data_IF_185003578125
#
_entry.id   IF_185003578125
#
_cell.length_a   1.000
_cell.length_b   1.000
_cell.length_c   1.000
_cell.angle_alpha   90.00
_cell.angle_beta   90.00
_cell.angle_gamma   90.00
#
_symmetry.space_group_name_H-M   'P 1'
#
loop_
_entity.id
_entity.type
_entity.pdbx_description
1 polymer ?
2 non-polymer ?
3 non-polymer ?
4 water ?
#
# COMPACT_ATOMS: atom_id res chain seq x y z
N UNK A 7 11.14 11.90 21.28
CA UNK A 7 10.21 13.03 21.00
C UNK A 7 9.23 12.68 19.85
N UNK A 8 7.90 12.73 20.11
CA UNK A 8 6.95 12.27 19.09
C UNK A 8 6.99 13.10 17.82
N UNK A 9 6.48 12.53 16.72
CA UNK A 9 6.47 13.22 15.43
C UNK A 9 5.50 14.41 15.39
N UNK A 10 5.89 15.48 14.73
CA UNK A 10 5.02 16.63 14.54
C UNK A 10 4.30 16.62 13.17
N UNK A 11 4.49 15.56 12.38
CA UNK A 11 3.87 15.44 11.05
C UNK A 11 2.37 15.16 11.18
N UNK A 12 1.52 15.95 10.49
CA UNK A 12 0.11 15.60 10.40
C UNK A 12 -0.09 14.21 9.82
N UNK A 13 -0.88 13.40 10.51
CA UNK A 13 -1.27 12.08 10.03
C UNK A 13 -2.71 11.80 10.41
N UNK A 14 -3.29 10.84 9.72
CA UNK A 14 -4.62 10.34 10.02
C UNK A 14 -4.89 9.00 9.33
N UNK A 15 -5.49 8.08 10.08
CA UNK A 15 -6.01 6.86 9.54
C UNK A 15 -7.41 6.71 10.12
N UNK A 16 -8.44 6.97 9.33
CA UNK A 16 -9.83 6.77 9.79
C UNK A 16 -10.38 5.51 9.17
N UNK A 17 -11.35 4.91 9.86
CA UNK A 17 -11.93 3.65 9.45
C UNK A 17 -13.44 3.76 9.34
N UNK A 18 -14.03 2.92 8.51
CA UNK A 18 -15.47 2.82 8.41
C UNK A 18 -16.11 2.40 9.74
N UNK A 19 -17.22 3.00 10.11
CA UNK A 19 -18.04 2.51 11.23
C UNK A 19 -18.76 1.23 10.82
N UNK A 20 -18.44 0.08 11.46
CA UNK A 20 -19.07 -1.18 11.01
C UNK A 20 -20.54 -1.38 11.40
N UNK A 21 -21.09 -0.50 12.24
CA UNK A 21 -22.49 -0.57 12.62
C UNK A 21 -23.30 0.31 11.68
N UNK A 22 -22.67 1.31 11.04
CA UNK A 22 -23.36 2.23 10.13
C UNK A 22 -23.55 1.58 8.76
N UNK A 23 -24.38 0.54 8.72
CA UNK A 23 -24.59 -0.22 7.50
C UNK A 23 -25.49 0.63 6.63
N UNK A 24 -25.15 0.70 5.34
CA UNK A 24 -25.84 1.56 4.38
C UNK A 24 -25.19 2.92 4.16
N UNK A 25 -24.32 3.37 5.07
CA UNK A 25 -23.46 4.53 4.84
C UNK A 25 -22.00 4.12 4.88
N UNK A 26 -21.15 5.07 4.52
CA UNK A 26 -19.75 5.01 4.80
C UNK A 26 -19.40 6.14 5.77
N UNK A 27 -19.51 5.85 7.06
CA UNK A 27 -19.12 6.80 8.10
C UNK A 27 -17.68 6.55 8.56
N UNK A 28 -16.82 7.53 8.31
CA UNK A 28 -15.45 7.45 8.80
C UNK A 28 -15.45 7.75 10.30
N UNK A 29 -14.69 6.92 11.03
CA UNK A 29 -14.46 7.10 12.45
C UNK A 29 -12.99 7.39 12.75
N UNK A 30 -12.76 8.30 13.66
CA UNK A 30 -11.44 8.43 14.29
C UNK A 30 -11.43 7.87 15.71
N UNK A 31 -12.53 8.02 16.44
CA UNK A 31 -12.73 7.35 17.71
C UNK A 31 -13.09 5.90 17.47
N UNK A 32 -12.09 5.05 17.38
CA UNK A 32 -12.29 3.62 17.25
C UNK A 32 -10.92 2.99 17.43
N UNK A 33 -10.86 1.81 18.01
CA UNK A 33 -9.57 1.19 18.33
C UNK A 33 -8.75 1.11 17.05
N UNK A 34 -7.49 1.54 17.12
CA UNK A 34 -6.58 1.55 15.96
C UNK A 34 -6.96 2.48 14.80
N UNK A 35 -7.71 3.54 15.13
CA UNK A 35 -7.96 4.64 14.24
C UNK A 35 -7.33 5.84 14.95
N UNK A 36 -7.18 6.95 14.23
CA UNK A 36 -6.19 7.96 14.62
C UNK A 36 -6.32 9.27 13.83
N UNK A 37 -6.24 10.39 14.56
CA UNK A 37 -5.85 11.70 14.02
C UNK A 37 -4.72 12.26 14.86
N UNK A 38 -3.72 12.88 14.24
CA UNK A 38 -2.65 13.52 15.02
C UNK A 38 -2.09 14.76 14.38
N UNK A 39 -1.49 15.59 15.25
CA UNK A 39 -0.80 16.81 14.87
C UNK A 39 -1.61 17.76 14.01
N UNK A 40 -2.88 17.94 14.40
CA UNK A 40 -3.75 18.92 13.79
C UNK A 40 -4.80 18.43 12.81
N UNK A 41 -4.71 17.20 12.36
CA UNK A 41 -5.65 16.69 11.38
C UNK A 41 -6.98 16.48 12.12
N UNK A 42 -8.09 16.81 11.46
CA UNK A 42 -9.42 16.67 12.05
C UNK A 42 -10.30 15.85 11.12
N UNK A 43 -11.26 15.13 11.72
CA UNK A 43 -12.36 14.51 10.99
C UNK A 43 -13.60 15.31 11.31
N UNK A 44 -13.99 16.23 10.41
CA UNK A 44 -15.23 16.97 10.55
C UNK A 44 -16.08 16.72 9.33
N UNK A 45 -17.38 16.49 9.55
CA UNK A 45 -18.35 16.27 8.48
C UNK A 45 -17.88 15.17 7.52
N UNK A 46 -17.53 14.03 8.09
CA UNK A 46 -17.07 12.88 7.33
C UNK A 46 -15.86 13.19 6.40
N UNK A 47 -15.17 14.29 6.66
CA UNK A 47 -14.05 14.75 5.86
C UNK A 47 -12.82 14.97 6.72
N UNK A 48 -11.65 14.60 6.20
CA UNK A 48 -10.39 14.94 6.86
C UNK A 48 -10.03 16.38 6.51
N UNK A 49 -9.59 17.13 7.53
CA UNK A 49 -9.22 18.55 7.39
C UNK A 49 -7.70 18.76 7.63
N UNK A 50 -7.03 19.22 6.59
CA UNK A 50 -5.57 19.26 6.56
C UNK A 50 -5.14 20.50 7.32
N UNK A 51 -4.29 20.34 8.36
CA UNK A 51 -3.97 21.49 9.22
C UNK A 51 -2.87 22.43 8.69
N UNK A 52 -2.13 22.03 7.64
CA UNK A 52 -0.95 22.81 7.16
C UNK A 52 -0.42 22.32 5.81
N UNK A 53 0.01 23.24 4.95
CA UNK A 53 0.44 22.92 3.58
C UNK A 53 1.62 21.94 3.54
N UNK A 54 1.72 21.21 2.43
CA UNK A 54 2.77 20.20 2.24
C UNK A 54 2.35 19.07 1.31
N UNK A 55 3.32 18.20 1.02
CA UNK A 55 3.06 16.93 0.34
C UNK A 55 2.48 15.96 1.37
N UNK A 56 1.39 15.31 0.99
CA UNK A 56 0.76 14.26 1.76
C UNK A 56 0.72 13.01 0.92
N UNK A 57 0.95 11.86 1.55
CA UNK A 57 0.55 10.58 0.94
C UNK A 57 -0.88 10.40 1.35
N UNK A 58 -1.77 10.26 0.37
CA UNK A 58 -3.15 9.92 0.64
C UNK A 58 -3.36 8.47 0.24
N UNK A 59 -4.18 7.78 1.03
CA UNK A 59 -4.55 6.39 0.74
C UNK A 59 -5.93 6.01 1.30
N UNK A 60 -6.68 5.21 0.54
CA UNK A 60 -7.93 4.62 0.96
C UNK A 60 -8.07 3.20 0.40
N UNK A 61 -8.71 2.33 1.18
CA UNK A 61 -9.25 1.05 0.72
C UNK A 61 -10.75 0.96 1.05
N UNK A 62 -11.52 0.44 0.10
CA UNK A 62 -12.90 0.07 0.35
C UNK A 62 -13.04 -1.33 -0.21
N UNK A 63 -13.87 -2.14 0.43
CA UNK A 63 -14.09 -3.47 -0.06
C UNK A 63 -15.56 -3.66 -0.31
N UNK A 64 -15.87 -4.24 -1.47
CA UNK A 64 -17.22 -4.53 -1.86
C UNK A 64 -17.45 -6.03 -1.86
N UNK A 65 -18.69 -6.42 -1.60
CA UNK A 65 -19.08 -7.82 -1.61
C UNK A 65 -20.54 -7.96 -2.07
N UNK A 66 -20.77 -8.94 -2.95
CA UNK A 66 -22.14 -9.39 -3.29
C UNK A 66 -22.23 -10.91 -3.31
N UNK A 67 -23.41 -11.43 -2.99
CA UNK A 67 -23.70 -12.85 -3.10
C UNK A 67 -24.41 -12.97 -4.45
N UNK A 68 -23.68 -13.47 -5.44
CA UNK A 68 -24.18 -13.55 -6.82
C UNK A 68 -24.24 -12.20 -7.53
N UNK A 69 -24.65 -12.22 -8.81
CA UNK A 69 -24.84 -11.03 -9.61
C UNK A 69 -26.31 -10.81 -9.97
N UNK A 70 -26.82 -9.59 -9.74
CA UNK A 70 -28.24 -9.31 -9.97
C UNK A 70 -28.55 -9.11 -11.44
N UNK A 71 -29.76 -8.68 -11.75
CA UNK A 71 -30.14 -8.32 -13.12
C UNK A 71 -29.41 -7.05 -13.62
N UNK A 72 -29.65 -5.90 -12.98
CA UNK A 72 -29.01 -4.64 -13.43
C UNK A 72 -27.49 -4.68 -13.27
N UNK A 73 -26.79 -4.10 -14.25
CA UNK A 73 -25.33 -4.04 -14.25
C UNK A 73 -24.86 -3.26 -13.04
N UNK A 74 -23.89 -3.82 -12.31
CA UNK A 74 -23.35 -3.20 -11.08
C UNK A 74 -22.05 -2.49 -11.37
N UNK A 75 -22.00 -1.21 -11.02
CA UNK A 75 -20.86 -0.34 -11.27
C UNK A 75 -20.42 0.24 -9.91
N UNK A 76 -19.22 -0.12 -9.46
CA UNK A 76 -18.70 0.29 -8.14
C UNK A 76 -17.62 1.31 -8.36
N UNK A 77 -17.70 2.43 -7.63
CA UNK A 77 -16.77 3.56 -7.78
C UNK A 77 -16.27 3.94 -6.41
N UNK A 78 -15.04 4.45 -6.38
CA UNK A 78 -14.44 4.96 -5.16
C UNK A 78 -13.66 6.20 -5.53
N UNK A 79 -13.78 7.25 -4.73
CA UNK A 79 -13.24 8.55 -5.11
C UNK A 79 -12.68 9.36 -3.93
N UNK A 80 -11.46 9.86 -4.07
CA UNK A 80 -10.94 10.83 -3.12
C UNK A 80 -11.00 12.24 -3.72
N UNK A 81 -11.77 13.09 -3.07
CA UNK A 81 -12.13 14.39 -3.56
C UNK A 81 -11.40 15.35 -2.66
N UNK A 82 -11.28 16.58 -3.14
CA UNK A 82 -10.61 17.66 -2.42
C UNK A 82 -11.48 18.92 -2.46
N UNK A 83 -11.60 19.61 -1.33
CA UNK A 83 -12.38 20.84 -1.27
C UNK A 83 -11.43 21.90 -0.74
N UNK A 84 -10.78 22.65 -1.62
CA UNK A 84 -9.85 23.69 -1.16
C UNK A 84 -10.60 24.93 -0.64
N UNK A 85 -9.97 25.67 0.26
CA UNK A 85 -10.55 26.92 0.74
C UNK A 85 -10.75 27.91 -0.43
N UNK A 86 -9.78 28.00 -1.33
CA UNK A 86 -9.88 28.90 -2.50
C UNK A 86 -10.78 28.37 -3.66
N UNK A 87 -11.19 27.11 -3.59
CA UNK A 87 -12.16 26.55 -4.52
C UNK A 87 -12.94 25.52 -3.72
N UNK A 88 -14.03 25.97 -3.10
CA UNK A 88 -14.84 25.14 -2.22
C UNK A 88 -15.89 24.32 -3.00
N UNK A 89 -15.38 23.54 -3.95
CA UNK A 89 -16.11 22.49 -4.68
C UNK A 89 -15.15 21.29 -4.87
N UNK A 90 -15.71 20.08 -4.80
CA UNK A 90 -14.92 18.84 -4.82
C UNK A 90 -14.11 18.72 -6.10
N UNK A 91 -12.79 18.78 -5.96
CA UNK A 91 -11.82 18.41 -6.99
C UNK A 91 -11.44 16.93 -6.79
N UNK A 92 -11.71 16.08 -7.78
CA UNK A 92 -11.28 14.67 -7.70
C UNK A 92 -9.76 14.62 -7.75
N UNK A 93 -9.16 14.00 -6.73
CA UNK A 93 -7.71 13.69 -6.69
C UNK A 93 -7.43 12.31 -7.28
N UNK A 94 -8.18 11.31 -6.80
CA UNK A 94 -8.01 9.91 -7.22
C UNK A 94 -9.37 9.32 -7.44
N UNK A 95 -9.45 8.38 -8.38
CA UNK A 95 -10.69 7.68 -8.60
C UNK A 95 -10.47 6.41 -9.36
N UNK A 96 -11.36 5.45 -9.08
CA UNK A 96 -11.32 4.15 -9.74
C UNK A 96 -12.72 3.56 -9.79
N UNK A 97 -12.93 2.64 -10.73
CA UNK A 97 -14.25 2.10 -11.04
C UNK A 97 -14.15 0.63 -11.44
N UNK A 98 -14.95 -0.24 -10.81
CA UNK A 98 -14.92 -1.71 -11.04
C UNK A 98 -16.32 -2.30 -11.32
N UNK A 99 -16.41 -3.12 -12.38
CA UNK A 99 -17.60 -3.92 -12.70
C UNK A 99 -17.37 -5.36 -12.27
N UNK A 100 -17.79 -5.73 -11.04
CA UNK A 100 -17.50 -7.06 -10.55
C UNK A 100 -18.29 -8.17 -11.25
N UNK A 101 -19.36 -7.81 -11.99
CA UNK A 101 -20.18 -8.76 -12.73
C UNK A 101 -20.02 -8.57 -14.23
N UNK A 102 -19.51 -9.61 -14.90
CA UNK A 102 -19.58 -9.73 -16.35
C UNK A 102 -21.01 -10.06 -16.79
N UNK A 103 -21.65 -11.03 -16.12
CA UNK A 103 -23.02 -11.45 -16.45
C UNK A 103 -23.91 -11.70 -15.23
N UNK A 104 -25.22 -11.74 -15.49
CA UNK A 104 -26.25 -12.11 -14.51
C UNK A 104 -26.17 -13.62 -14.21
N UNK A 105 -26.21 -13.98 -12.93
CA UNK A 105 -26.13 -15.39 -12.52
C UNK A 105 -27.31 -16.17 -13.09
N UNK A 106 -27.05 -17.25 -13.86
CA UNK A 106 -28.13 -18.12 -14.35
C UNK A 106 -29.11 -18.64 -13.27
N UNK A 111 -24.33 -19.47 -7.40
CA UNK A 111 -24.32 -18.07 -6.97
C UNK A 111 -23.29 -17.81 -5.87
N UNK A 112 -22.02 -18.04 -6.22
CA UNK A 112 -20.86 -17.89 -5.31
C UNK A 112 -20.57 -16.40 -4.99
N UNK A 113 -20.15 -16.09 -3.74
CA UNK A 113 -19.93 -14.69 -3.34
C UNK A 113 -18.72 -14.02 -4.00
N UNK A 114 -18.83 -12.73 -4.29
CA UNK A 114 -17.71 -11.97 -4.87
C UNK A 114 -17.15 -10.90 -3.94
N UNK A 115 -15.91 -10.50 -4.23
CA UNK A 115 -15.15 -9.60 -3.39
C UNK A 115 -14.44 -8.66 -4.31
N UNK A 116 -14.87 -7.40 -4.31
CA UNK A 116 -14.20 -6.37 -5.09
C UNK A 116 -13.62 -5.30 -4.18
N UNK A 117 -12.29 -5.30 -3.99
CA UNK A 117 -11.68 -4.16 -3.34
C UNK A 117 -11.40 -3.01 -4.32
N UNK A 118 -11.36 -1.80 -3.80
CA UNK A 118 -10.88 -0.65 -4.56
C UNK A 118 -9.92 0.14 -3.67
N UNK A 119 -8.73 0.36 -4.20
CA UNK A 119 -7.66 0.98 -3.48
C UNK A 119 -7.21 2.17 -4.30
N UNK A 120 -7.03 3.30 -3.62
CA UNK A 120 -6.53 4.52 -4.22
C UNK A 120 -5.40 5.06 -3.34
N UNK A 121 -4.27 5.37 -3.95
CA UNK A 121 -3.19 6.05 -3.25
C UNK A 121 -2.39 6.94 -4.17
N UNK A 122 -2.05 8.12 -3.69
CA UNK A 122 -1.06 8.95 -4.37
C UNK A 122 -0.48 10.00 -3.48
N UNK A 123 0.43 10.79 -4.04
CA UNK A 123 1.12 11.85 -3.31
C UNK A 123 0.69 13.20 -3.90
N UNK A 124 0.19 14.13 -3.08
CA UNK A 124 -0.42 15.37 -3.57
C UNK A 124 -0.07 16.54 -2.69
N UNK A 125 -0.02 17.74 -3.28
CA UNK A 125 0.21 18.98 -2.55
C UNK A 125 -1.12 19.48 -2.00
N UNK A 126 -1.20 19.65 -0.68
CA UNK A 126 -2.43 20.14 -0.04
C UNK A 126 -2.14 21.50 0.62
N UNK A 127 -3.18 22.35 0.71
CA UNK A 127 -3.14 23.58 1.49
C UNK A 127 -3.76 23.41 2.87
N UNK A 128 -3.44 24.32 3.77
CA UNK A 128 -4.16 24.45 5.03
C UNK A 128 -5.68 24.68 4.79
N UNK A 129 -6.47 23.97 5.59
CA UNK A 129 -7.93 24.02 5.50
C UNK A 129 -8.54 23.17 4.42
N UNK A 130 -7.71 22.43 3.68
CA UNK A 130 -8.20 21.46 2.70
C UNK A 130 -9.07 20.42 3.37
N UNK A 131 -10.22 20.17 2.78
CA UNK A 131 -11.14 19.16 3.27
C UNK A 131 -11.06 18.00 2.29
N UNK A 132 -10.77 16.81 2.81
CA UNK A 132 -10.65 15.64 1.96
C UNK A 132 -11.79 14.71 2.32
N UNK A 133 -12.42 14.14 1.29
CA UNK A 133 -13.47 13.15 1.45
C UNK A 133 -13.07 11.95 0.61
N UNK A 134 -13.63 10.80 0.98
CA UNK A 134 -13.42 9.54 0.28
C UNK A 134 -14.78 8.83 0.22
N UNK A 135 -15.34 8.82 -0.97
CA UNK A 135 -16.74 8.47 -1.18
C UNK A 135 -16.87 7.29 -2.13
N UNK A 136 -17.95 6.54 -1.95
CA UNK A 136 -18.31 5.42 -2.81
C UNK A 136 -19.76 5.58 -3.30
N UNK A 137 -20.10 4.94 -4.42
CA UNK A 137 -21.46 5.00 -4.99
C UNK A 137 -22.46 4.04 -4.34
N UNK A 138 -22.00 2.88 -3.86
CA UNK A 138 -22.88 1.81 -3.41
C UNK A 138 -22.47 1.31 -2.06
N UNK A 139 -22.89 2.00 -0.99
CA UNK A 139 -22.65 1.49 0.38
C UNK A 139 -23.37 0.18 0.71
N UNK A 140 -24.47 -0.12 0.04
CA UNK A 140 -25.12 -1.41 0.24
C UNK A 140 -24.25 -2.66 -0.11
N UNK A 141 -23.21 -2.50 -0.94
CA UNK A 141 -22.26 -3.59 -1.21
C UNK A 141 -20.98 -3.53 -0.36
N UNK A 142 -20.80 -2.48 0.46
CA UNK A 142 -19.64 -2.39 1.38
C UNK A 142 -19.54 -3.63 2.24
N UNK A 143 -18.34 -4.05 2.59
CA UNK A 143 -18.17 -5.21 3.46
C UNK A 143 -17.60 -4.80 4.83
N UNK A 144 -18.44 -4.86 5.86
CA UNK A 144 -18.04 -4.59 7.25
C UNK A 144 -17.79 -5.85 8.07
N UNK A 145 -17.92 -7.00 7.42
CA UNK A 145 -17.51 -8.33 7.94
C UNK A 145 -16.07 -8.31 8.42
N UNK A 146 -15.84 -8.16 9.74
CA UNK A 146 -14.48 -7.92 10.31
C UNK A 146 -13.89 -6.52 10.00
N UNK A 147 -13.05 -6.04 10.90
CA UNK A 147 -12.45 -4.71 10.79
C UNK A 147 -11.16 -4.72 9.95
N UNK A 148 -10.68 -3.52 9.62
CA UNK A 148 -9.42 -3.31 8.89
C UNK A 148 -9.50 -3.22 7.38
N UNK A 149 -10.69 -3.46 6.82
CA UNK A 149 -10.88 -3.62 5.37
C UNK A 149 -11.17 -2.33 4.63
N UNK A 150 -11.75 -1.37 5.35
CA UNK A 150 -12.21 -0.11 4.82
C UNK A 150 -11.63 1.01 5.68
N UNK A 151 -10.71 1.76 5.08
CA UNK A 151 -9.97 2.81 5.77
C UNK A 151 -9.58 3.89 4.82
N UNK A 152 -9.23 5.04 5.38
CA UNK A 152 -8.96 6.25 4.61
C UNK A 152 -7.99 7.03 5.42
N UNK A 153 -6.90 7.49 4.82
CA UNK A 153 -5.89 8.16 5.59
C UNK A 153 -4.84 8.95 4.87
N UNK A 154 -4.19 9.84 5.61
CA UNK A 154 -3.15 10.71 5.09
C UNK A 154 -1.91 10.72 5.98
N UNK A 155 -0.76 10.93 5.35
CA UNK A 155 0.54 11.02 6.01
C UNK A 155 1.29 12.16 5.34
N UNK A 156 1.61 13.19 6.12
CA UNK A 156 2.43 14.31 5.62
C UNK A 156 3.84 13.77 5.41
N UNK A 157 4.44 14.15 4.29
CA UNK A 157 5.79 13.75 3.96
C UNK A 157 6.77 14.85 4.34
N UNK B 6 23.36 13.48 10.39
CA UNK B 6 24.37 13.76 11.48
C UNK B 6 24.99 12.48 12.06
N UNK B 7 24.14 11.60 12.59
CA UNK B 7 24.55 10.28 13.13
C UNK B 7 23.53 9.21 12.72
N UNK B 8 23.84 7.91 12.92
CA UNK B 8 22.82 6.88 12.62
C UNK B 8 21.48 7.05 13.38
N UNK B 9 20.41 6.48 12.82
CA UNK B 9 19.07 6.74 13.31
C UNK B 9 18.71 5.84 14.49
N UNK B 10 18.20 6.47 15.55
CA UNK B 10 17.65 5.78 16.74
C UNK B 10 16.25 5.18 16.51
N UNK B 11 15.54 5.63 15.47
CA UNK B 11 14.19 5.15 15.13
C UNK B 11 14.04 3.62 15.01
N UNK B 12 13.02 3.06 15.69
CA UNK B 12 12.73 1.63 15.51
C UNK B 12 12.21 1.32 14.10
N UNK B 13 12.70 0.24 13.53
CA UNK B 13 12.35 -0.13 12.17
C UNK B 13 12.45 -1.64 12.00
N UNK B 14 11.78 -2.13 10.99
CA UNK B 14 11.88 -3.52 10.61
C UNK B 14 11.45 -3.73 9.18
N UNK B 15 12.09 -4.71 8.55
CA UNK B 15 11.70 -5.14 7.24
C UNK B 15 12.11 -6.59 7.13
N UNK B 16 11.12 -7.46 7.25
CA UNK B 16 11.38 -8.87 7.29
C UNK B 16 10.81 -9.48 6.03
N UNK B 17 11.45 -10.57 5.61
CA UNK B 17 11.11 -11.21 4.35
C UNK B 17 10.67 -12.68 4.55
N UNK B 18 9.85 -13.15 3.63
CA UNK B 18 9.31 -14.50 3.70
C UNK B 18 10.35 -15.53 3.26
N UNK B 19 10.29 -16.67 3.96
CA UNK B 19 11.07 -17.88 3.67
C UNK B 19 10.35 -18.65 2.55
N UNK B 20 10.99 -18.77 1.37
CA UNK B 20 10.35 -19.54 0.29
C UNK B 20 10.21 -21.06 0.49
N UNK B 21 10.90 -21.66 1.46
CA UNK B 21 10.79 -23.12 1.68
C UNK B 21 10.14 -23.49 3.01
N UNK B 22 9.62 -22.50 3.74
CA UNK B 22 8.67 -22.78 4.83
C UNK B 22 7.30 -23.14 4.23
N UNK B 23 7.01 -24.44 4.18
CA UNK B 23 5.77 -24.94 3.57
C UNK B 23 4.60 -24.70 4.49
N UNK B 24 3.49 -24.26 3.91
CA UNK B 24 2.25 -24.01 4.64
C UNK B 24 2.32 -22.88 5.64
N UNK B 25 3.38 -22.09 5.57
CA UNK B 25 3.65 -20.98 6.49
C UNK B 25 3.97 -19.72 5.68
N UNK B 26 3.57 -18.57 6.18
CA UNK B 26 4.21 -17.31 5.80
C UNK B 26 5.13 -17.00 6.98
N UNK B 27 6.37 -17.48 6.87
CA UNK B 27 7.38 -17.41 7.91
C UNK B 27 8.21 -16.18 7.62
N UNK B 28 8.21 -15.23 8.54
CA UNK B 28 8.99 -14.01 8.38
C UNK B 28 10.40 -14.23 8.93
N UNK B 29 11.37 -13.60 8.27
CA UNK B 29 12.78 -13.77 8.59
C UNK B 29 13.47 -12.43 8.55
N UNK B 30 14.44 -12.27 9.44
CA UNK B 30 15.22 -11.02 9.52
C UNK B 30 16.69 -11.20 9.09
N UNK B 31 17.22 -12.40 9.24
CA UNK B 31 18.59 -12.72 8.80
C UNK B 31 18.64 -13.12 7.31
N UNK B 32 18.60 -12.09 6.48
CA UNK B 32 18.69 -12.18 5.04
C UNK B 32 19.25 -10.87 4.55
N UNK B 33 19.82 -10.90 3.35
CA UNK B 33 20.24 -9.69 2.66
C UNK B 33 19.02 -8.80 2.39
N UNK B 34 19.21 -7.51 2.57
CA UNK B 34 18.16 -6.49 2.48
C UNK B 34 16.97 -6.64 3.44
N UNK B 35 17.15 -7.44 4.48
CA UNK B 35 16.19 -7.57 5.58
C UNK B 35 16.87 -6.90 6.75
N UNK B 36 16.15 -6.74 7.86
CA UNK B 36 16.52 -5.75 8.87
C UNK B 36 15.59 -5.75 10.10
N UNK B 37 16.20 -5.73 11.30
CA UNK B 37 15.52 -5.35 12.56
C UNK B 37 16.45 -4.41 13.30
N UNK B 38 16.08 -3.16 13.46
CA UNK B 38 16.98 -2.19 14.10
C UNK B 38 16.30 -1.41 15.23
N UNK B 39 17.09 -1.10 16.27
CA UNK B 39 16.72 -0.14 17.34
C UNK B 39 15.62 -0.60 18.28
N UNK B 40 15.56 -1.92 18.49
CA UNK B 40 14.70 -2.52 19.54
C UNK B 40 13.55 -3.36 19.03
N UNK B 41 13.41 -3.42 17.72
CA UNK B 41 12.34 -4.18 17.13
C UNK B 41 12.80 -5.63 17.13
N UNK B 42 11.97 -6.52 17.65
CA UNK B 42 12.31 -7.93 17.70
C UNK B 42 11.41 -8.71 16.77
N UNK B 43 11.93 -9.81 16.25
CA UNK B 43 11.11 -10.77 15.57
C UNK B 43 10.99 -11.95 16.50
N UNK B 44 9.78 -12.16 17.02
CA UNK B 44 9.49 -13.15 18.06
C UNK B 44 8.18 -13.89 17.73
N UNK B 45 8.24 -15.20 17.51
CA UNK B 45 7.07 -16.04 17.15
C UNK B 45 6.31 -15.53 15.93
N UNK B 46 7.10 -15.23 14.90
CA UNK B 46 6.63 -14.69 13.60
C UNK B 46 5.88 -13.38 13.69
N UNK B 47 6.20 -12.61 14.71
CA UNK B 47 5.53 -11.38 15.01
C UNK B 47 6.56 -10.35 15.33
N UNK B 48 6.50 -9.21 14.65
CA UNK B 48 7.32 -8.08 15.01
C UNK B 48 6.77 -7.46 16.29
N UNK B 49 7.70 -7.11 17.19
CA UNK B 49 7.42 -6.59 18.53
C UNK B 49 7.98 -5.18 18.66
N UNK B 50 7.19 -4.29 19.24
CA UNK B 50 7.49 -2.87 19.23
C UNK B 50 8.22 -2.56 20.52
N UNK B 51 9.30 -1.75 20.45
CA UNK B 51 10.10 -1.35 21.62
C UNK B 51 9.71 -0.04 22.30
N UNK B 52 9.05 0.88 21.59
CA UNK B 52 8.62 2.13 22.19
C UNK B 52 7.23 2.51 21.72
N UNK B 53 6.48 3.17 22.60
CA UNK B 53 5.25 3.87 22.25
C UNK B 53 5.51 4.93 21.14
N UNK B 54 4.48 5.20 20.31
CA UNK B 54 4.49 6.27 19.31
C UNK B 54 3.83 5.91 17.98
N UNK B 55 3.84 6.90 17.08
CA UNK B 55 3.37 6.77 15.69
C UNK B 55 4.34 5.96 14.81
N UNK B 56 3.82 4.92 14.17
CA UNK B 56 4.61 4.07 13.26
C UNK B 56 3.87 3.92 11.96
N UNK B 57 4.60 3.85 10.85
CA UNK B 57 4.07 3.35 9.60
C UNK B 57 4.20 1.86 9.66
N UNK B 58 3.20 1.15 9.13
CA UNK B 58 3.17 -0.30 9.11
C UNK B 58 2.85 -0.75 7.69
N UNK B 59 3.56 -1.71 7.16
CA UNK B 59 3.28 -2.14 5.80
C UNK B 59 3.61 -3.62 5.60
N UNK B 60 2.91 -4.24 4.65
CA UNK B 60 3.18 -5.58 4.15
C UNK B 60 2.83 -5.75 2.67
N UNK B 61 3.64 -6.52 1.96
CA UNK B 61 3.29 -6.98 0.63
C UNK B 61 3.27 -8.52 0.64
N UNK B 62 2.26 -9.10 -0.01
CA UNK B 62 2.28 -10.51 -0.38
C UNK B 62 1.89 -10.57 -1.83
N UNK B 63 2.33 -11.59 -2.52
CA UNK B 63 2.02 -11.77 -3.92
C UNK B 63 1.62 -13.21 -4.07
N UNK B 64 0.39 -13.44 -4.54
CA UNK B 64 -0.11 -14.76 -4.81
C UNK B 64 0.02 -15.01 -6.31
N UNK B 65 0.21 -16.28 -6.70
CA UNK B 65 0.13 -16.73 -8.09
C UNK B 65 -0.62 -18.06 -8.22
N UNK B 66 -1.59 -18.12 -9.11
CA UNK B 66 -2.24 -19.39 -9.46
C UNK B 66 -2.13 -19.68 -10.94
N UNK B 67 -1.80 -20.92 -11.29
CA UNK B 67 -1.83 -21.35 -12.68
C UNK B 67 -3.28 -21.66 -12.98
N UNK B 68 -3.91 -20.76 -13.75
CA UNK B 68 -5.33 -20.84 -14.09
C UNK B 68 -6.30 -20.73 -12.92
N UNK B 69 -7.57 -20.98 -13.21
CA UNK B 69 -8.62 -20.93 -12.20
C UNK B 69 -9.33 -22.28 -12.16
N UNK B 70 -10.07 -22.58 -11.05
CA UNK B 70 -10.98 -23.72 -11.02
C UNK B 70 -12.45 -23.28 -11.06
N UNK B 73 -14.08 -21.94 -5.48
CA UNK B 73 -14.11 -20.48 -5.56
C UNK B 73 -12.95 -19.90 -4.76
N UNK B 74 -11.92 -19.45 -5.47
CA UNK B 74 -10.68 -19.01 -4.81
C UNK B 74 -10.86 -17.64 -4.12
N UNK B 75 -10.53 -17.59 -2.82
CA UNK B 75 -10.35 -16.33 -2.06
C UNK B 75 -8.98 -16.27 -1.41
N UNK B 76 -8.34 -15.12 -1.57
CA UNK B 76 -7.01 -14.84 -1.01
C UNK B 76 -7.21 -13.71 0.00
N UNK B 77 -6.73 -13.90 1.22
CA UNK B 77 -6.85 -12.87 2.24
C UNK B 77 -5.45 -12.52 2.74
N UNK B 78 -5.20 -11.24 3.01
CA UNK B 78 -3.96 -10.77 3.62
C UNK B 78 -4.30 -9.78 4.75
N UNK B 79 -3.72 -10.00 5.93
CA UNK B 79 -4.21 -9.37 7.15
C UNK B 79 -3.07 -9.02 8.11
N UNK B 80 -2.99 -7.75 8.50
CA UNK B 80 -2.02 -7.29 9.51
C UNK B 80 -2.80 -7.01 10.77
N UNK B 81 -2.30 -7.45 11.92
CA UNK B 81 -3.07 -7.37 13.17
C UNK B 81 -2.23 -7.04 14.41
N UNK B 82 -2.88 -6.38 15.36
CA UNK B 82 -2.28 -5.88 16.59
C UNK B 82 -2.72 -6.63 17.87
N UNK B 83 -1.74 -7.05 18.68
CA UNK B 83 -1.98 -7.47 20.06
C UNK B 83 -1.25 -6.52 21.03
N UNK B 84 -2.02 -5.76 21.81
CA UNK B 84 -1.45 -4.87 22.83
C UNK B 84 -1.25 -5.62 24.15
N UNK B 85 -0.09 -5.46 24.74
CA UNK B 85 0.22 -5.91 26.09
C UNK B 85 -1.03 -5.79 26.98
N UNK B 86 -1.56 -4.58 27.06
CA UNK B 86 -2.65 -4.26 27.96
C UNK B 86 -3.98 -5.01 27.73
N UNK B 87 -4.43 -5.11 26.47
CA UNK B 87 -5.74 -5.71 26.17
C UNK B 87 -5.69 -7.21 25.91
N UNK B 88 -4.57 -7.75 25.46
CA UNK B 88 -4.44 -9.18 25.13
C UNK B 88 -5.51 -9.69 24.13
N UNK B 89 -5.87 -8.87 23.16
CA UNK B 89 -6.84 -9.25 22.13
C UNK B 89 -6.22 -9.00 20.75
N UNK B 90 -6.47 -9.91 19.81
CA UNK B 90 -5.87 -9.83 18.47
C UNK B 90 -6.73 -9.04 17.47
N UNK B 91 -6.53 -7.74 17.41
CA UNK B 91 -7.31 -6.84 16.55
C UNK B 91 -6.64 -6.57 15.19
N UNK B 92 -7.41 -6.66 14.11
CA UNK B 92 -6.89 -6.41 12.75
C UNK B 92 -6.71 -4.92 12.50
N UNK B 93 -5.58 -4.55 11.90
CA UNK B 93 -5.27 -3.17 11.54
C UNK B 93 -5.60 -2.88 10.11
N UNK B 94 -5.19 -3.77 9.22
CA UNK B 94 -5.44 -3.61 7.78
C UNK B 94 -5.78 -4.97 7.22
N UNK B 95 -6.64 -5.02 6.21
CA UNK B 95 -7.15 -6.29 5.73
C UNK B 95 -7.74 -6.18 4.35
N UNK B 96 -7.49 -7.20 3.54
CA UNK B 96 -7.87 -7.22 2.12
C UNK B 96 -8.33 -8.61 1.75
N UNK B 97 -9.49 -8.71 1.10
CA UNK B 97 -10.01 -10.01 0.64
C UNK B 97 -10.16 -9.89 -0.87
N UNK B 98 -9.69 -10.91 -1.59
CA UNK B 98 -9.58 -10.90 -3.05
C UNK B 98 -10.00 -12.26 -3.70
N UNK B 99 -10.99 -12.23 -4.62
CA UNK B 99 -11.32 -13.37 -5.51
C UNK B 99 -10.77 -13.14 -6.93
N UNK B 100 -9.65 -13.80 -7.26
CA UNK B 100 -9.04 -13.54 -8.56
C UNK B 100 -9.82 -14.13 -9.74
N UNK B 101 -10.48 -15.27 -9.55
CA UNK B 101 -11.04 -16.01 -10.68
C UNK B 101 -12.45 -15.56 -11.04
N UNK B 110 -4.24 -23.77 -23.09
CA UNK B 110 -3.54 -23.43 -21.83
C UNK B 110 -4.44 -22.77 -20.75
N UNK B 111 -3.97 -22.88 -19.51
CA UNK B 111 -4.47 -22.14 -18.36
C UNK B 111 -3.53 -20.97 -18.12
N UNK B 112 -4.05 -19.77 -18.30
CA UNK B 112 -3.26 -18.55 -18.19
C UNK B 112 -2.97 -18.26 -16.71
N UNK B 113 -1.68 -18.13 -16.32
CA UNK B 113 -1.34 -17.81 -14.91
C UNK B 113 -1.71 -16.39 -14.47
N UNK B 114 -2.28 -16.27 -13.27
CA UNK B 114 -2.65 -14.97 -12.67
C UNK B 114 -1.76 -14.62 -11.47
N UNK B 115 -1.63 -13.32 -11.24
CA UNK B 115 -0.87 -12.74 -10.14
C UNK B 115 -1.70 -11.67 -9.41
N UNK B 116 -1.88 -11.84 -8.09
CA UNK B 116 -2.50 -10.81 -7.23
C UNK B 116 -1.52 -10.36 -6.16
N UNK B 117 -0.94 -9.17 -6.33
CA UNK B 117 -0.19 -8.53 -5.25
C UNK B 117 -1.14 -7.84 -4.31
N UNK B 118 -0.86 -7.92 -3.02
CA UNK B 118 -1.68 -7.21 -2.08
C UNK B 118 -0.73 -6.45 -1.19
N UNK B 119 -0.77 -5.12 -1.28
CA UNK B 119 0.02 -4.23 -0.44
C UNK B 119 -0.87 -3.54 0.60
N UNK B 120 -0.61 -3.79 1.86
CA UNK B 120 -1.31 -3.14 2.95
C UNK B 120 -0.37 -2.18 3.69
N UNK B 121 -0.88 -0.98 3.98
CA UNK B 121 -0.10 0.00 4.71
C UNK B 121 -0.96 1.06 5.35
N UNK B 122 -0.39 1.73 6.32
CA UNK B 122 -1.10 2.75 7.06
C UNK B 122 -0.30 3.23 8.24
N UNK B 123 -0.81 4.26 8.89
CA UNK B 123 -0.14 4.92 10.02
C UNK B 123 -0.91 4.65 11.31
N UNK B 124 -0.19 4.22 12.33
CA UNK B 124 -0.79 3.67 13.54
C UNK B 124 -0.07 4.15 14.77
N UNK B 125 -0.81 4.15 15.88
CA UNK B 125 -0.33 4.58 17.18
C UNK B 125 -0.21 3.30 17.98
N UNK B 126 1.04 2.92 18.23
CA UNK B 126 1.37 1.65 18.87
C UNK B 126 1.94 1.89 20.28
N UNK B 127 1.90 0.86 21.12
CA UNK B 127 2.31 0.94 22.52
C UNK B 127 3.42 -0.08 22.80
N UNK B 128 4.32 0.27 23.72
CA UNK B 128 5.47 -0.59 24.06
C UNK B 128 5.03 -2.03 24.22
N UNK B 129 5.74 -2.93 23.54
CA UNK B 129 5.45 -4.36 23.62
C UNK B 129 4.25 -4.90 22.85
N UNK B 130 3.68 -4.12 21.92
CA UNK B 130 2.68 -4.63 20.97
C UNK B 130 3.30 -5.72 20.12
N UNK B 131 2.46 -6.55 19.53
CA UNK B 131 2.92 -7.66 18.69
C UNK B 131 2.14 -7.66 17.39
N UNK B 132 2.79 -7.10 16.37
CA UNK B 132 2.22 -6.99 15.05
C UNK B 132 2.48 -8.26 14.28
N UNK B 133 1.51 -8.71 13.53
CA UNK B 133 1.65 -9.94 12.77
C UNK B 133 1.07 -9.70 11.40
N UNK B 134 1.62 -10.39 10.39
CA UNK B 134 1.16 -10.28 9.00
C UNK B 134 0.90 -11.67 8.40
N UNK B 135 -0.35 -11.92 8.03
CA UNK B 135 -0.84 -13.27 7.75
C UNK B 135 -1.68 -13.39 6.48
N UNK B 136 -1.82 -14.62 6.02
CA UNK B 136 -2.62 -14.93 4.85
C UNK B 136 -3.45 -16.17 5.10
N UNK B 137 -4.47 -16.36 4.28
CA UNK B 137 -5.22 -17.60 4.30
C UNK B 137 -4.55 -18.71 3.47
N UNK B 138 -3.77 -18.39 2.42
CA UNK B 138 -3.31 -19.43 1.49
C UNK B 138 -1.82 -19.37 1.11
N UNK B 139 -0.94 -19.92 1.96
CA UNK B 139 0.50 -19.91 1.64
C UNK B 139 0.87 -20.72 0.40
N UNK B 140 0.06 -21.74 0.10
CA UNK B 140 0.17 -22.52 -1.14
C UNK B 140 0.18 -21.65 -2.43
N UNK B 141 -0.47 -20.49 -2.39
CA UNK B 141 -0.56 -19.59 -3.53
C UNK B 141 0.54 -18.52 -3.56
N UNK B 142 1.35 -18.40 -2.51
CA UNK B 142 2.49 -17.47 -2.52
C UNK B 142 3.48 -17.74 -3.68
N UNK B 143 3.94 -16.65 -4.29
CA UNK B 143 4.95 -16.64 -5.34
C UNK B 143 6.26 -16.07 -4.77
N UNK B 144 7.36 -16.73 -5.09
CA UNK B 144 8.69 -16.25 -4.77
C UNK B 144 9.55 -16.26 -6.02
N UNK B 145 8.98 -15.85 -7.14
CA UNK B 145 9.66 -15.88 -8.44
C UNK B 145 10.98 -15.13 -8.38
N UNK B 146 10.89 -13.89 -7.91
CA UNK B 146 12.03 -13.05 -7.63
C UNK B 146 12.00 -12.61 -6.17
N UNK B 147 13.07 -11.94 -5.77
CA UNK B 147 13.18 -11.38 -4.44
C UNK B 147 12.41 -10.07 -4.32
N UNK B 148 12.05 -9.70 -3.10
CA UNK B 148 11.30 -8.48 -2.83
C UNK B 148 9.80 -8.59 -3.05
N UNK B 149 9.30 -9.82 -3.23
CA UNK B 149 7.89 -10.05 -3.58
C UNK B 149 6.92 -10.19 -2.39
N UNK B 150 7.46 -10.51 -1.20
CA UNK B 150 6.66 -10.84 -0.02
C UNK B 150 7.36 -10.31 1.22
N UNK B 151 6.73 -9.37 1.92
CA UNK B 151 7.44 -8.63 2.98
C UNK B 151 6.54 -7.91 3.98
N UNK B 152 7.17 -7.51 5.08
CA UNK B 152 6.51 -7.01 6.27
C UNK B 152 7.48 -6.05 6.98
N UNK B 153 6.96 -4.92 7.44
CA UNK B 153 7.81 -3.97 8.15
C UNK B 153 7.05 -2.86 8.87
N UNK B 154 7.79 -2.12 9.69
CA UNK B 154 7.30 -0.93 10.35
C UNK B 154 8.40 0.15 10.32
N UNK B 155 7.98 1.40 10.41
CA UNK B 155 8.88 2.55 10.37
C UNK B 155 8.33 3.57 11.36
N UNK B 156 9.05 3.84 12.46
CA UNK B 156 8.62 4.84 13.43
C UNK B 156 8.77 6.26 12.85
N UNK B 157 7.69 7.03 12.88
CA UNK B 157 7.68 8.43 12.36
C UNK B 157 8.49 9.38 13.25
N UNK C 10 17.46 18.97 6.12
CA UNK C 10 18.30 18.26 7.15
C UNK C 10 18.69 16.86 6.65
N UNK C 11 17.67 16.04 6.40
CA UNK C 11 17.82 14.63 5.99
C UNK C 11 17.69 14.45 4.44
N UNK C 12 18.49 13.54 3.82
CA UNK C 12 18.33 13.25 2.37
C UNK C 12 16.93 12.79 1.98
N UNK C 13 16.39 13.38 0.90
CA UNK C 13 15.06 13.06 0.37
C UNK C 13 14.97 13.26 -1.15
N UNK C 14 14.11 12.48 -1.78
CA UNK C 14 13.81 12.64 -3.20
C UNK C 14 12.37 12.21 -3.49
N UNK C 15 11.72 12.93 -4.39
CA UNK C 15 10.46 12.52 -4.99
C UNK C 15 10.55 12.86 -6.48
N UNK C 16 10.69 11.82 -7.31
CA UNK C 16 10.86 12.00 -8.75
C UNK C 16 9.61 11.42 -9.43
N UNK C 17 9.22 11.95 -10.58
CA UNK C 17 8.01 11.45 -11.27
C UNK C 17 8.29 11.14 -12.73
N UNK C 18 7.35 10.43 -13.36
CA UNK C 18 7.45 10.03 -14.75
C UNK C 18 7.18 11.19 -15.68
N UNK C 19 8.03 11.35 -16.69
CA UNK C 19 7.74 12.22 -17.84
C UNK C 19 6.59 11.64 -18.67
N UNK C 20 5.58 12.46 -18.97
CA UNK C 20 4.41 12.02 -19.75
C UNK C 20 4.66 12.05 -21.28
N UNK C 23 7.82 8.89 -24.10
CA UNK C 23 7.48 7.80 -25.02
C UNK C 23 8.40 6.60 -24.76
N UNK C 24 7.81 5.40 -24.65
CA UNK C 24 8.57 4.14 -24.57
C UNK C 24 9.54 3.91 -23.42
N UNK C 25 9.63 4.86 -22.50
CA UNK C 25 10.57 4.81 -21.40
C UNK C 25 9.78 5.29 -20.16
N UNK C 26 9.98 4.61 -19.04
CA UNK C 26 9.64 5.20 -17.77
C UNK C 26 10.89 6.00 -17.40
N UNK C 27 10.79 7.33 -17.53
CA UNK C 27 11.89 8.24 -17.21
C UNK C 27 11.54 9.19 -16.09
N UNK C 28 12.36 9.21 -15.05
CA UNK C 28 12.11 10.01 -13.86
C UNK C 28 12.61 11.44 -14.01
N UNK C 29 11.81 12.41 -13.59
CA UNK C 29 12.11 13.85 -13.73
C UNK C 29 12.30 14.52 -12.37
N UNK C 30 12.64 15.82 -12.39
CA UNK C 30 12.83 16.64 -11.17
C UNK C 30 12.50 18.14 -11.42
N UNK C 38 15.56 16.10 -4.38
CA UNK C 38 16.43 17.25 -4.13
C UNK C 38 16.81 17.53 -2.64
N UNK C 39 17.87 16.89 -2.12
CA UNK C 39 18.65 17.44 -0.99
C UNK C 39 20.16 17.11 -1.10
N UNK C 40 20.56 15.90 -0.72
CA UNK C 40 21.88 15.36 -1.09
C UNK C 40 21.85 14.41 -2.29
N UNK C 41 20.65 14.20 -2.85
CA UNK C 41 20.33 13.03 -3.69
C UNK C 41 20.40 13.42 -5.15
N UNK C 42 21.27 12.77 -5.90
CA UNK C 42 21.37 13.02 -7.34
C UNK C 42 20.45 12.10 -8.13
N UNK C 43 20.27 12.45 -9.40
CA UNK C 43 19.56 11.60 -10.35
C UNK C 43 20.44 11.46 -11.60
N UNK C 44 21.46 10.63 -11.47
CA UNK C 44 22.29 10.24 -12.61
C UNK C 44 21.64 9.02 -13.28
N UNK C 45 21.60 9.02 -14.62
CA UNK C 45 21.21 7.85 -15.44
C UNK C 45 19.89 7.13 -15.03
N UNK C 46 18.86 7.92 -14.77
CA UNK C 46 17.52 7.45 -14.36
C UNK C 46 17.48 6.71 -13.02
N UNK C 47 18.40 7.05 -12.11
CA UNK C 47 18.51 6.36 -10.82
C UNK C 47 18.84 7.35 -9.69
N UNK C 48 18.24 7.14 -8.51
CA UNK C 48 18.51 7.96 -7.34
C UNK C 48 19.79 7.46 -6.74
N UNK C 49 20.66 8.38 -6.31
CA UNK C 49 21.99 8.06 -5.78
C UNK C 49 22.09 8.47 -4.31
N UNK C 50 22.27 7.47 -3.45
CA UNK C 50 22.22 7.66 -2.00
C UNK C 50 23.44 8.46 -1.62
N UNK C 51 23.27 9.63 -0.95
CA UNK C 51 24.41 10.43 -0.49
C UNK C 51 25.11 9.98 0.82
N UNK C 52 24.51 9.15 1.65
CA UNK C 52 25.23 8.62 2.86
C UNK C 52 24.59 7.38 3.49
N UNK C 53 25.42 6.61 4.18
CA UNK C 53 25.00 5.38 4.86
C UNK C 53 23.85 5.68 5.86
N UNK C 54 22.88 4.77 5.92
CA UNK C 54 21.78 4.86 6.87
C UNK C 54 20.49 4.19 6.43
N UNK C 55 19.46 4.45 7.23
CA UNK C 55 18.12 3.90 7.06
C UNK C 55 17.28 4.78 6.10
N UNK C 56 16.71 4.13 5.09
CA UNK C 56 15.93 4.82 4.08
C UNK C 56 14.59 4.13 3.90
N UNK C 57 13.55 4.96 3.75
CA UNK C 57 12.23 4.50 3.38
C UNK C 57 12.20 4.76 1.90
N UNK C 58 12.10 3.70 1.11
CA UNK C 58 12.06 3.74 -0.35
C UNK C 58 10.63 3.36 -0.73
N UNK C 59 10.06 4.05 -1.71
CA UNK C 59 8.67 3.84 -2.08
C UNK C 59 8.53 4.12 -3.54
N UNK C 60 7.47 3.59 -4.15
CA UNK C 60 7.08 3.99 -5.48
C UNK C 60 5.64 3.57 -5.76
N UNK C 61 5.13 4.06 -6.89
CA UNK C 61 3.88 3.61 -7.48
C UNK C 61 3.98 3.77 -8.99
N UNK C 62 3.25 2.93 -9.71
CA UNK C 62 3.05 3.08 -11.17
C UNK C 62 1.64 2.66 -11.54
N UNK C 63 1.20 3.12 -12.69
CA UNK C 63 -0.12 2.84 -13.17
C UNK C 63 -0.06 2.28 -14.59
N UNK C 64 -0.67 1.14 -14.82
CA UNK C 64 -0.79 0.60 -16.16
C UNK C 64 -2.23 0.75 -16.57
N UNK C 65 -2.47 1.06 -17.84
CA UNK C 65 -3.83 1.07 -18.43
C UNK C 65 -3.84 0.31 -19.75
N UNK C 66 -4.88 -0.49 -19.94
CA UNK C 66 -5.15 -1.14 -21.23
C UNK C 66 -6.46 -0.65 -21.82
N UNK C 67 -6.50 -0.62 -23.16
CA UNK C 67 -7.69 -0.22 -23.92
C UNK C 67 -8.60 -1.42 -24.26
N UNK C 68 -8.49 -2.51 -23.49
CA UNK C 68 -8.94 -3.83 -23.90
C UNK C 68 -7.67 -4.63 -24.17
N UNK C 69 -7.70 -5.93 -23.90
CA UNK C 69 -6.51 -6.80 -23.99
C UNK C 69 -6.21 -7.22 -25.43
N UNK C 72 -1.61 -12.66 -26.82
CA UNK C 72 -0.47 -12.21 -26.03
C UNK C 72 -0.82 -12.06 -24.52
N UNK C 73 -0.51 -13.07 -23.71
CA UNK C 73 -0.74 -13.02 -22.24
C UNK C 73 0.22 -12.02 -21.54
N UNK C 74 -0.33 -10.87 -21.14
CA UNK C 74 0.46 -9.76 -20.56
C UNK C 74 0.63 -9.84 -19.03
N UNK C 75 1.87 -9.66 -18.59
CA UNK C 75 2.21 -9.55 -17.18
C UNK C 75 2.90 -8.20 -17.01
N UNK C 76 2.36 -7.39 -16.12
CA UNK C 76 2.91 -6.08 -15.80
C UNK C 76 3.74 -6.25 -14.54
N UNK C 77 5.03 -5.93 -14.60
CA UNK C 77 5.90 -6.06 -13.44
C UNK C 77 6.47 -4.68 -13.12
N UNK C 78 6.62 -4.40 -11.83
CA UNK C 78 7.28 -3.18 -11.34
C UNK C 78 8.25 -3.58 -10.23
N UNK C 79 9.48 -3.08 -10.30
CA UNK C 79 10.57 -3.53 -9.45
C UNK C 79 11.50 -2.37 -9.03
N UNK C 80 11.85 -2.28 -7.75
CA UNK C 80 12.82 -1.31 -7.27
C UNK C 80 14.01 -2.12 -6.81
N UNK C 81 15.15 -1.90 -7.44
CA UNK C 81 16.33 -2.69 -7.17
C UNK C 81 17.44 -1.78 -6.66
N UNK C 82 18.22 -2.32 -5.71
CA UNK C 82 19.45 -1.69 -5.22
C UNK C 82 20.65 -2.10 -6.11
N UNK C 83 21.44 -1.11 -6.54
CA UNK C 83 22.73 -1.36 -7.18
C UNK C 83 23.78 -0.94 -6.16
N UNK C 84 24.25 -1.91 -5.39
CA UNK C 84 25.23 -1.66 -4.33
C UNK C 84 26.64 -1.64 -4.92
N UNK C 85 27.49 -0.75 -4.40
CA UNK C 85 28.80 -0.46 -5.01
C UNK C 85 29.94 -1.35 -4.46
N UNK C 88 29.42 -5.02 -5.84
CA UNK C 88 29.30 -4.23 -7.07
C UNK C 88 28.06 -4.58 -7.94
N UNK C 89 27.05 -5.23 -7.35
CA UNK C 89 25.99 -5.99 -8.07
C UNK C 89 24.59 -5.34 -8.06
N UNK C 90 23.60 -5.96 -8.74
CA UNK C 90 22.21 -5.46 -8.78
C UNK C 90 21.11 -6.49 -8.34
N UNK C 91 20.24 -6.06 -7.41
CA UNK C 91 19.37 -6.97 -6.62
C UNK C 91 18.00 -6.34 -6.40
N UNK C 92 16.94 -7.15 -6.50
CA UNK C 92 15.57 -6.72 -6.13
C UNK C 92 15.42 -6.39 -4.68
N UNK C 93 14.90 -5.21 -4.39
CA UNK C 93 14.53 -4.83 -3.04
C UNK C 93 13.03 -5.07 -2.83
N UNK C 94 12.23 -4.59 -3.78
CA UNK C 94 10.77 -4.65 -3.74
C UNK C 94 10.27 -4.87 -5.16
N UNK C 95 9.23 -5.70 -5.32
CA UNK C 95 8.84 -6.17 -6.66
C UNK C 95 7.43 -6.77 -6.66
N UNK C 96 6.64 -6.48 -7.68
CA UNK C 96 5.36 -7.16 -7.87
C UNK C 96 5.04 -7.38 -9.34
N UNK C 97 4.23 -8.39 -9.58
CA UNK C 97 3.75 -8.78 -10.89
C UNK C 97 2.24 -8.67 -10.83
N UNK C 98 1.62 -7.94 -11.75
CA UNK C 98 0.17 -8.02 -11.96
C UNK C 98 -0.15 -8.63 -13.31
N UNK C 99 -1.34 -9.22 -13.39
CA UNK C 99 -1.87 -9.76 -14.63
C UNK C 99 -3.24 -9.17 -14.81
N UNK C 100 -3.41 -8.26 -15.79
CA UNK C 100 -4.69 -7.56 -15.91
C UNK C 100 -5.82 -8.41 -16.48
N UNK C 101 -5.52 -9.11 -17.56
CA UNK C 101 -6.51 -9.91 -18.28
C UNK C 101 -6.60 -11.32 -17.68
N UNK C 102 -7.82 -11.78 -17.42
CA UNK C 102 -8.11 -13.21 -17.25
C UNK C 102 -8.35 -13.88 -18.63
N UNK C 103 -8.79 -13.09 -19.63
CA UNK C 103 -9.15 -13.59 -20.98
C UNK C 103 -8.76 -12.62 -22.14
N UNK C 104 -8.86 -13.12 -23.37
CA UNK C 104 -8.48 -12.37 -24.57
C UNK C 104 -9.54 -11.34 -24.93
N UNK C 111 -14.32 -4.60 -25.43
CA UNK C 111 -13.15 -3.72 -25.53
C UNK C 111 -13.00 -2.77 -24.31
N UNK C 112 -13.50 -3.22 -23.15
CA UNK C 112 -13.59 -2.38 -21.93
C UNK C 112 -12.22 -2.00 -21.36
N UNK C 113 -12.00 -0.70 -21.02
CA UNK C 113 -10.70 -0.33 -20.42
C UNK C 113 -10.50 -0.87 -18.98
N UNK C 114 -9.24 -1.07 -18.61
CA UNK C 114 -8.85 -1.44 -17.24
C UNK C 114 -7.68 -0.57 -16.79
N UNK C 115 -7.58 -0.38 -15.49
CA UNK C 115 -6.46 0.35 -14.85
C UNK C 115 -5.90 -0.54 -13.76
N UNK C 116 -4.58 -0.62 -13.64
CA UNK C 116 -3.95 -1.49 -12.65
C UNK C 116 -2.74 -0.79 -12.05
N UNK C 117 -2.82 -0.31 -10.78
CA UNK C 117 -1.64 0.25 -10.13
C UNK C 117 -0.84 -0.80 -9.37
N UNK C 118 0.47 -0.60 -9.26
CA UNK C 118 1.30 -1.44 -8.44
C UNK C 118 2.02 -0.53 -7.44
N UNK C 119 2.03 -0.94 -6.18
CA UNK C 119 2.56 -0.17 -5.07
C UNK C 119 3.77 -0.89 -4.51
N UNK C 120 4.85 -0.15 -4.30
CA UNK C 120 6.03 -0.68 -3.61
C UNK C 120 6.44 0.24 -2.49
N UNK C 121 6.97 -0.35 -1.41
CA UNK C 121 7.50 0.46 -0.31
C UNK C 121 8.07 -0.32 0.86
N UNK C 122 9.16 0.20 1.45
CA UNK C 122 9.73 -0.42 2.62
C UNK C 122 10.93 0.32 3.19
N UNK C 123 11.44 -0.14 4.35
CA UNK C 123 12.62 0.48 5.02
C UNK C 123 13.93 -0.32 4.83
N UNK C 124 14.99 0.36 4.37
CA UNK C 124 16.22 -0.30 3.94
C UNK C 124 17.51 0.37 4.40
N UNK C 125 18.41 -0.43 4.98
CA UNK C 125 19.81 -0.05 5.22
C UNK C 125 20.53 0.09 3.89
N UNK C 126 21.27 1.18 3.71
CA UNK C 126 21.90 1.55 2.43
C UNK C 126 23.24 2.22 2.64
N UNK C 127 24.05 2.23 1.58
CA UNK C 127 25.45 2.72 1.60
C UNK C 127 25.58 3.98 0.76
N UNK C 128 26.61 4.79 1.09
CA UNK C 128 26.93 5.98 0.30
C UNK C 128 27.38 5.55 -1.08
N UNK C 129 26.68 6.06 -2.10
CA UNK C 129 26.97 5.73 -3.48
C UNK C 129 26.09 4.65 -4.07
N UNK C 130 25.28 3.99 -3.23
CA UNK C 130 24.30 3.01 -3.75
C UNK C 130 23.33 3.68 -4.68
N UNK C 131 22.88 2.91 -5.67
CA UNK C 131 21.90 3.39 -6.60
C UNK C 131 20.63 2.60 -6.45
N UNK C 132 19.51 3.28 -6.61
CA UNK C 132 18.21 2.70 -6.48
C UNK C 132 17.50 2.97 -7.79
N UNK C 133 17.18 1.89 -8.52
CA UNK C 133 16.38 1.99 -9.74
C UNK C 133 14.91 1.52 -9.49
N UNK C 134 13.95 2.12 -10.22
CA UNK C 134 12.54 1.72 -10.16
C UNK C 134 12.09 1.51 -11.58
N UNK C 135 11.91 0.25 -11.98
CA UNK C 135 11.71 -0.13 -13.39
C UNK C 135 10.37 -0.80 -13.64
N UNK C 136 10.00 -0.91 -14.91
CA UNK C 136 8.84 -1.69 -15.35
C UNK C 136 9.19 -2.54 -16.56
N UNK C 137 8.46 -3.64 -16.74
CA UNK C 137 8.67 -4.49 -17.90
C UNK C 137 7.97 -3.91 -19.15
N UNK C 138 6.78 -3.32 -18.99
CA UNK C 138 5.99 -2.82 -20.14
C UNK C 138 5.67 -1.31 -20.09
N UNK C 139 6.65 -0.46 -20.47
CA UNK C 139 6.44 0.98 -20.69
C UNK C 139 5.31 1.27 -21.67
N UNK C 140 5.15 0.40 -22.67
CA UNK C 140 4.02 0.50 -23.60
C UNK C 140 2.62 0.53 -22.88
N UNK C 141 2.49 -0.12 -21.72
CA UNK C 141 1.23 -0.08 -20.96
C UNK C 141 1.10 1.05 -19.94
N UNK C 142 2.20 1.73 -19.62
CA UNK C 142 2.20 2.84 -18.65
C UNK C 142 1.20 3.96 -19.02
N UNK C 143 0.50 4.51 -18.01
CA UNK C 143 -0.55 5.55 -18.23
C UNK C 143 -0.24 6.82 -17.43
N UNK C 144 0.71 7.60 -17.96
CA UNK C 144 1.23 8.79 -17.27
C UNK C 144 0.19 9.91 -17.18
N UNK C 148 -0.48 12.13 -9.59
CA UNK C 148 -0.07 11.67 -8.26
C UNK C 148 0.14 10.17 -8.15
N UNK C 149 0.05 9.45 -9.27
CA UNK C 149 -0.03 7.98 -9.30
C UNK C 149 1.20 7.26 -9.93
N UNK C 150 2.19 8.00 -10.47
CA UNK C 150 3.45 7.45 -11.04
C UNK C 150 4.70 8.18 -10.50
N UNK C 151 5.21 7.70 -9.37
CA UNK C 151 6.32 8.33 -8.63
C UNK C 151 7.33 7.29 -8.13
N UNK C 152 8.41 7.80 -7.52
CA UNK C 152 9.52 7.02 -6.98
C UNK C 152 10.23 8.02 -6.09
N UNK C 153 10.53 7.65 -4.86
CA UNK C 153 11.22 8.56 -3.97
C UNK C 153 11.86 7.86 -2.81
N UNK C 154 12.61 8.63 -2.04
CA UNK C 154 13.19 8.13 -0.81
C UNK C 154 13.18 9.21 0.26
N UNK C 155 13.26 8.76 1.52
CA UNK C 155 13.32 9.60 2.70
C UNK C 155 14.30 9.00 3.73
N UNK C 156 15.27 9.79 4.17
CA UNK C 156 16.19 9.39 5.24
C UNK C 156 15.46 9.53 6.58
N UNK C 157 15.68 8.55 7.46
CA UNK C 157 14.99 8.46 8.75
C UNK C 157 15.81 9.07 9.89
#
# INVERSE_FOLDING_TARGET
VRSSSRTPSDKPVAHVVANPQAEGQLQWLNRRANALLANGVELRDNQLVVPSEGLYLIYSQVLFKGQGCPSTHVLLTHTISRIAVSYQTKVNLLSAIKSPCQRETPEGAEAKPWYEPIYLGGVFQLEKGDRLSAEINRPDYLDFAESGQVYFGIIAL
VRSSSRTPSDKPVAHVVANPQAEGQLQWLNRRANALLANGVELRDNQLVVPSEGLYLIYSQVLFKGQGCPSTHVLLTHTISRIAVSYQTKVNLLSAIKSPCQRETPEGAEAKPWYEPIYLGGVFQLEKGDRLSAEINRPDYLDFAESGQVYFGIIAL
VRSSSRTPSDKPVAHVVANPQAEGQLQWLNRRANALLANGVELRDNQLVVPSEGLYLIYSQVLFKGQGCPSTHVLLTHTISRIAVSYQTKVNLLSAIKSPCQRETPEGAEAKPWYEPIYLGGVFQLEKGDRLSAEINRPDYLDFAESGQVYFGIIAL
#
